data_IF_691179672002
#
_entry.id   IF_691179672002
#
_cell.length_a   1.000
_cell.length_b   1.000
_cell.length_c   1.000
_cell.angle_alpha   90.00
_cell.angle_beta   90.00
_cell.angle_gamma   90.00
#
_symmetry.space_group_name_H-M   'P 1'
#
loop_
_entity.id
_entity.type
_entity.pdbx_description
1 polymer ?
#
# COMPACT_ATOMS: atom_id res chain seq x y z
N UNK A 1 21.61 16.92 14.64
CA UNK A 1 20.51 16.77 14.91
C UNK A 1 19.42 17.79 14.42
N UNK A 2 19.42 18.81 14.50
CA UNK A 2 18.83 19.85 12.92
C UNK A 2 19.52 20.12 11.95
N UNK A 3 20.64 19.97 12.05
CA UNK A 3 21.30 20.08 10.57
C UNK A 3 21.22 19.17 9.55
N UNK A 4 20.52 17.46 10.61
CA UNK A 4 20.29 16.42 9.64
C UNK A 4 18.70 16.55 9.15
N UNK A 5 17.64 16.99 9.51
CA UNK A 5 16.82 17.94 9.05
C UNK A 5 16.03 19.09 8.24
N UNK A 6 17.39 19.52 7.97
CA UNK A 6 17.62 20.60 7.37
C UNK A 6 16.70 21.92 8.25
N UNK A 7 17.20 21.94 9.64
CA UNK A 7 17.03 22.58 10.40
C UNK A 7 18.14 23.66 10.98
N UNK A 8 17.60 24.90 11.95
CA UNK A 8 18.59 25.73 12.00
C UNK A 8 18.02 25.91 13.62
N UNK A 9 19.30 25.32 14.60
CA UNK A 9 18.82 25.35 15.90
C UNK A 9 18.81 26.71 16.87
N UNK A 10 18.98 28.25 15.57
CA UNK A 10 18.53 29.20 16.34
C UNK A 10 17.12 29.76 15.28
N UNK A 11 16.29 29.46 15.12
CA UNK A 11 15.12 29.71 14.56
C UNK A 11 14.36 28.39 14.78
N UNK A 12 14.44 27.43 14.67
CA UNK A 12 14.14 26.08 14.72
C UNK A 12 13.98 25.56 16.21
N UNK A 13 13.23 24.81 16.64
CA UNK A 13 12.89 24.25 18.05
C UNK A 13 13.13 22.66 18.09
N UNK A 14 13.52 21.75 19.33
CA UNK A 14 13.51 20.57 19.32
C UNK A 14 12.39 19.90 18.62
N UNK A 15 10.76 20.96 19.25
CA UNK A 15 9.43 20.13 18.79
C UNK A 15 9.39 19.98 17.24
N UNK A 16 10.05 20.60 16.22
CA UNK A 16 9.78 20.63 14.76
C UNK A 16 11.27 19.61 14.49
N UNK A 17 11.65 19.74 15.20
CA UNK A 17 13.09 18.16 14.64
C UNK A 17 12.65 16.90 15.33
N UNK A 18 11.80 16.86 16.53
CA UNK A 18 10.82 15.61 16.62
C UNK A 18 9.94 15.65 15.78
N UNK A 19 9.06 16.32 15.40
CA UNK A 19 8.00 16.08 14.16
C UNK A 19 8.79 15.69 12.77
N UNK A 20 9.51 16.31 12.43
CA UNK A 20 10.55 15.57 11.09
C UNK A 20 11.49 14.09 11.15
N UNK A 21 11.58 13.92 12.55
CA UNK A 21 11.58 12.56 13.01
C UNK A 21 11.08 11.78 12.97
N UNK A 22 9.66 11.99 13.31
CA UNK A 22 8.44 11.12 12.87
C UNK A 22 8.22 10.45 12.06
N UNK A 23 8.06 12.15 11.25
CA UNK A 23 7.92 11.98 9.68
C UNK A 23 9.04 11.54 8.53
N UNK A 24 10.03 11.24 8.86
CA UNK A 24 10.70 10.70 7.81
C UNK A 24 11.69 9.47 8.31
N UNK A 25 11.52 9.78 9.97
CA UNK A 25 12.66 8.13 10.61
C UNK A 25 13.91 9.44 11.20
N UNK A 26 14.57 8.30 11.31
CA UNK A 26 15.73 9.00 12.02
C UNK A 26 17.20 8.23 11.04
N UNK A 27 18.00 8.59 10.78
CA UNK A 27 19.01 8.72 9.50
C UNK A 27 19.68 7.47 10.22
N UNK A 28 19.52 6.44 9.30
CA UNK A 28 21.02 5.31 9.46
C UNK A 28 21.69 5.30 7.86
N UNK A 29 22.39 4.49 8.16
CA UNK A 29 23.68 4.41 6.90
C UNK A 29 22.58 3.88 5.82
N UNK A 30 21.40 3.60 5.93
CA UNK A 30 20.62 2.62 4.67
C UNK A 30 19.60 3.79 4.61
N UNK A 31 19.77 5.22 5.02
CA UNK A 31 18.51 5.76 5.24
C UNK A 31 18.00 5.88 5.87
N UNK A 32 16.91 6.95 6.00
CA UNK A 32 15.72 7.06 7.32
C UNK A 32 14.86 6.12 7.84
N UNK A 33 15.16 5.54 8.97
CA UNK A 33 14.61 4.24 9.54
C UNK A 33 13.65 4.83 10.67
N UNK A 34 12.35 4.71 10.93
CA UNK A 34 11.58 5.06 11.59
C UNK A 34 10.23 3.93 12.40
N UNK A 35 8.91 3.62 13.23
CA UNK A 35 7.92 3.15 13.15
C UNK A 35 7.15 3.48 12.10
N UNK A 36 7.12 4.56 11.07
CA UNK A 36 6.36 4.77 10.00
C UNK A 36 7.07 5.47 8.61
N UNK A 37 8.31 4.40 8.71
CA UNK A 37 9.22 5.30 7.79
C UNK A 37 9.12 3.88 6.29
N UNK A 38 8.43 2.60 6.75
CA UNK A 38 8.05 1.35 5.73
C UNK A 38 7.23 2.00 4.74
N UNK A 39 7.54 1.87 3.38
CA UNK A 39 6.48 1.87 2.22
C UNK A 39 5.28 1.49 2.68
N UNK A 40 5.36 -0.31 3.03
CA UNK A 40 4.24 -0.89 3.32
C UNK A 40 3.22 -0.11 4.04
N UNK A 41 3.28 0.40 4.86
CA UNK A 41 2.29 1.37 5.93
C UNK A 41 1.95 2.14 5.26
N UNK A 42 1.83 2.57 3.67
CA UNK A 42 1.57 3.57 2.91
C UNK A 42 0.71 3.04 1.85
N UNK A 43 0.78 1.50 1.61
CA UNK A 43 0.64 1.16 0.39
C UNK A 43 -0.47 0.13 1.22
N UNK A 44 -1.94 0.15 0.10
CA UNK A 44 -2.82 -0.97 0.36
C UNK A 44 -3.60 -1.13 -0.85
N UNK A 45 -4.81 -1.73 -0.66
CA UNK A 45 -5.99 -1.80 -2.32
C UNK A 45 -6.78 -1.46 -1.59
N UNK A 46 -7.87 -0.95 -2.52
CA UNK A 46 -9.50 -0.71 -2.22
C UNK A 46 -9.94 -2.38 -3.14
N UNK A 47 -10.58 -2.94 -2.52
CA UNK A 47 -11.32 -4.21 -3.12
C UNK A 47 -12.90 -3.46 -3.68
N UNK A 48 -13.22 -3.83 -4.86
CA UNK A 48 -14.87 -3.63 -5.26
C UNK A 48 -15.00 -5.10 -5.90
N UNK A 49 -15.89 -5.26 -4.77
CA UNK A 49 -16.90 -6.72 -4.74
C UNK A 49 -17.91 -7.13 -5.76
N UNK A 50 -17.83 -7.59 -6.49
CA UNK A 50 -19.29 -8.10 -7.89
C UNK A 50 -19.88 -9.68 -7.21
N UNK A 51 -21.25 -9.72 -7.03
CA UNK A 51 -22.20 -10.60 -6.38
C UNK A 51 -22.78 -10.93 -7.50
N UNK A 52 -23.50 -12.48 -7.64
CA UNK A 52 -24.45 -12.84 -8.17
C UNK A 52 -24.73 -13.92 -7.36
N UNK A 53 -26.64 -14.11 -7.95
CA UNK A 53 -27.26 -15.07 -7.04
C UNK A 53 -26.62 -15.15 -5.48
N UNK A 54 -26.40 -14.07 -4.86
CA UNK A 54 -26.10 -13.82 -3.69
C UNK A 54 -24.73 -14.69 -3.23
N UNK A 55 -23.59 -14.94 -4.70
CA UNK A 55 -22.27 -15.56 -4.34
C UNK A 55 -21.68 -14.63 -4.94
N UNK A 56 -20.05 -14.24 -4.55
CA UNK A 56 -19.21 -13.92 -4.61
C UNK A 56 -18.95 -14.30 -6.22
N UNK A 57 -18.90 -13.31 -7.42
CA UNK A 57 -18.27 -13.70 -8.35
C UNK A 57 -17.33 -13.56 -8.97
N UNK A 58 -16.36 -12.37 -8.30
CA UNK A 58 -15.39 -11.52 -8.56
C UNK A 58 -14.70 -10.24 -7.52
N UNK A 59 -13.39 -10.45 -7.33
CA UNK A 59 -13.20 -8.91 -6.71
C UNK A 59 -12.53 -8.28 -7.67
N UNK A 60 -12.31 -7.09 -7.85
CA UNK A 60 -11.23 -6.20 -8.45
C UNK A 60 -10.52 -5.04 -7.39
N UNK A 61 -9.14 -5.49 -7.12
CA UNK A 61 -8.39 -4.50 -6.43
C UNK A 61 -7.52 -3.46 -7.11
N UNK A 62 -7.70 -2.44 -6.87
CA UNK A 62 -7.55 -1.38 -6.86
C UNK A 62 -6.54 -0.41 -6.23
N UNK A 63 -4.88 -1.02 -6.55
CA UNK A 63 -3.72 -0.29 -5.38
C UNK A 63 -3.97 1.12 -5.28
N UNK A 64 -3.52 1.53 -4.24
CA UNK A 64 -3.69 2.90 -3.67
C UNK A 64 -2.46 3.13 -2.82
N UNK A 65 -1.74 4.39 -3.07
CA UNK A 65 -1.11 4.81 -1.89
C UNK A 65 -1.66 5.60 -0.98
N UNK A 66 -0.69 6.19 -0.20
CA UNK A 66 -1.50 7.12 0.93
C UNK A 66 -0.01 8.39 1.12
N UNK A 67 0.20 9.09 0.29
CA UNK A 67 1.49 10.40 -0.13
C UNK A 67 2.23 10.15 0.79
N UNK A 68 3.55 8.74 1.08
CA UNK A 68 4.22 8.86 1.81
C UNK A 68 5.30 9.69 1.22
N UNK A 69 5.96 10.06 0.21
CA UNK A 69 6.98 11.22 -0.16
C UNK A 69 5.79 12.60 0.21
N UNK A 70 4.90 12.68 0.15
CA UNK A 70 4.26 14.41 0.92
C UNK A 70 4.62 14.80 2.39
N UNK A 71 4.50 15.80 2.41
CA UNK A 71 4.60 16.58 3.94
C UNK A 71 3.95 16.13 4.66
N UNK A 72 3.90 15.55 5.80
CA UNK A 72 3.18 14.61 6.85
C UNK A 72 1.80 15.16 7.03
N UNK A 73 1.56 16.48 6.86
CA UNK A 73 0.14 16.76 7.18
C UNK A 73 -0.97 16.64 5.82
N UNK A 74 0.02 16.36 4.87
CA UNK A 74 -0.84 15.66 3.87
C UNK A 74 -0.97 14.18 3.39
N UNK A 75 -0.41 13.31 4.46
CA UNK A 75 -0.37 12.26 3.94
C UNK A 75 -1.51 11.43 4.64
N UNK A 76 -1.99 10.15 3.99
CA UNK A 76 -3.23 9.67 4.46
C UNK A 76 -4.15 9.95 3.29
N UNK A 77 -4.26 10.33 2.32
CA UNK A 77 -5.28 10.41 1.73
C UNK A 77 -5.04 9.60 0.36
N UNK A 78 -6.06 8.60 0.21
CA UNK A 78 -5.52 7.68 -0.89
C UNK A 78 -5.54 8.06 -2.07
N UNK A 79 -4.73 7.55 -3.04
CA UNK A 79 -4.90 8.08 -4.47
C UNK A 79 -4.78 6.61 -5.02
N UNK A 80 -4.90 6.35 -6.49
CA UNK A 80 -4.33 4.90 -6.93
C UNK A 80 -2.87 5.22 -7.45
N UNK A 81 -2.81 3.99 -6.94
CA UNK A 81 -1.19 4.38 -7.66
C UNK A 81 -0.97 3.48 -9.28
N UNK A 82 -0.21 4.05 -9.78
CA UNK A 82 0.50 3.70 -11.25
C UNK A 82 1.90 3.01 -11.27
N UNK A 83 1.95 2.63 -12.69
CA UNK A 83 3.05 2.16 -13.29
C UNK A 83 3.42 0.72 -12.54
N UNK A 84 5.12 1.15 -12.16
CA UNK A 84 5.57 -0.25 -11.16
C UNK A 84 5.15 -0.08 -9.60
N UNK A 85 5.00 1.25 -9.14
CA UNK A 85 4.12 1.18 -7.92
C UNK A 85 2.99 0.03 -7.57
N UNK A 86 2.14 0.48 -8.76
CA UNK A 86 0.55 -0.65 -8.28
C UNK A 86 0.77 -1.97 -8.52
N UNK A 87 1.93 -2.17 -9.54
CA UNK A 87 2.64 -3.55 -9.77
C UNK A 87 2.87 -4.13 -8.73
N UNK A 88 3.95 -3.66 -7.47
CA UNK A 88 4.61 -4.02 -6.43
C UNK A 88 3.64 -4.08 -5.63
N UNK A 89 2.73 -3.18 -5.17
CA UNK A 89 1.69 -3.50 -4.67
C UNK A 89 0.42 -4.83 -4.68
N UNK A 90 0.78 -5.10 -5.86
CA UNK A 90 -0.17 -5.88 -6.43
C UNK A 90 0.22 -7.57 -6.14
N UNK A 91 1.18 -7.26 -6.76
CA UNK A 91 2.73 -8.70 -6.17
C UNK A 91 2.51 -9.14 -4.90
N UNK A 92 2.88 -8.31 -3.78
CA UNK A 92 2.93 -8.55 -2.61
C UNK A 92 1.71 -8.72 -2.16
N UNK A 93 0.35 -8.16 -2.55
CA UNK A 93 -1.12 -8.76 -2.48
C UNK A 93 -0.74 -10.49 -2.96
N UNK A 94 -0.67 -10.85 -4.12
CA UNK A 94 -0.48 -12.38 -4.24
C UNK A 94 0.64 -13.20 -3.50
N UNK A 95 1.80 -12.32 -3.27
CA UNK A 95 2.53 -13.08 -2.16
C UNK A 95 1.82 -13.32 -0.84
N UNK A 96 1.13 -12.51 -0.21
CA UNK A 96 0.92 -12.77 0.97
C UNK A 96 -0.58 -13.38 0.77
N UNK A 97 -1.37 -13.67 -0.11
CA UNK A 97 -2.76 -14.14 -0.28
C UNK A 97 -2.84 -15.93 -1.10
N UNK A 98 -1.10 -16.26 -1.29
CA UNK A 98 -0.86 -17.16 -1.60
C UNK A 98 -1.35 -18.58 -0.41
N UNK A 99 -0.74 -18.29 0.77
CA UNK A 99 -1.20 -19.46 1.75
C UNK A 99 -2.33 -19.98 2.27
N UNK A 100 -3.34 -19.17 1.23
CA UNK A 100 -5.06 -18.97 1.68
C UNK A 100 -5.61 -19.72 0.29
N UNK A 101 -4.35 -20.13 -0.61
CA UNK A 101 -5.45 -20.46 -2.00
C UNK A 101 -5.88 -19.43 -2.69
N UNK A 102 -5.41 -18.33 -2.60
CA UNK A 102 -6.52 -16.62 -3.27
C UNK A 102 -5.34 -16.64 -4.82
N UNK A 103 -5.91 -16.92 -5.80
CA UNK A 103 -5.18 -16.36 -6.96
C UNK A 103 -5.67 -15.07 -7.50
N UNK A 104 -4.41 -14.04 -7.39
CA UNK A 104 -4.57 -12.59 -7.56
C UNK A 104 -4.46 -12.54 -9.78
N UNK A 105 -4.78 -12.35 -10.35
CA UNK A 105 -4.53 -12.07 -12.04
C UNK A 105 -4.43 -10.50 -12.12
N UNK A 106 -2.96 -10.08 -12.16
CA UNK A 106 -3.00 -8.68 -12.49
C UNK A 106 -3.48 -8.25 -14.33
N UNK A 107 -4.36 -7.58 -14.09
CA UNK A 107 -4.64 -6.99 -15.15
C UNK A 107 -4.84 -5.65 -15.42
N UNK A 108 -4.13 -4.79 -16.58
CA UNK A 108 -3.82 -3.11 -16.57
C UNK A 108 -4.36 -2.37 -14.88
N UNK A 109 -3.07 -3.10 -14.23
CA UNK A 109 -2.82 -2.51 -12.79
C UNK A 109 -4.23 -2.61 -11.82
N UNK A 110 -4.55 -3.69 -12.53
CA UNK A 110 -5.82 -4.19 -11.45
C UNK A 110 -5.99 -5.52 -11.09
N UNK A 111 -6.03 -5.60 -9.62
CA UNK A 111 -5.68 -7.18 -9.25
C UNK A 111 -6.92 -7.66 -9.38
N UNK A 112 -7.40 -9.21 -10.35
CA UNK A 112 -8.58 -9.32 -10.03
C UNK A 112 -8.75 -10.86 -9.40
N UNK A 113 -9.76 -10.90 -8.74
CA UNK A 113 -9.75 -12.69 -8.02
C UNK A 113 -11.40 -12.82 -8.40
N UNK A 114 -11.16 -14.18 -9.20
CA UNK A 114 -12.41 -14.69 -9.65
C UNK A 114 -12.42 -16.56 -8.96
N UNK A 115 -13.74 -16.73 -8.56
CA UNK A 115 -14.50 -18.07 -8.11
C UNK A 115 -13.87 -18.41 -9.40
N UNK A 116 -13.52 -19.95 -8.97
CA UNK A 116 -13.13 -21.23 -9.89
C UNK A 116 -14.68 -21.15 -10.16
N UNK A 117 -14.55 -21.37 -11.13
CA UNK A 117 -16.40 -22.20 -11.47
C UNK A 117 -16.02 -23.56 -11.69
N UNK A 118 -16.76 -24.37 -10.09
CA UNK A 118 -16.80 -25.76 -10.13
C UNK A 118 -17.64 -26.29 -11.54
N UNK A 119 -16.75 -27.17 -12.32
CA UNK A 119 -17.59 -27.22 -13.38
C UNK A 119 -18.75 -28.26 -13.04
N UNK A 120 -20.37 -27.63 -13.30
CA UNK A 120 -21.01 -29.01 -13.14
C UNK A 120 -20.67 -29.88 -14.25
N UNK A 121 -20.08 -31.24 -13.76
CA UNK A 121 -20.64 -32.33 -14.19
C UNK A 121 -21.56 -32.84 -13.84
N UNK A 122 -22.33 -32.30 -15.39
CA UNK A 122 -24.14 -33.27 -15.81
C UNK A 122 -23.65 -34.44 -15.81
N UNK A 123 -23.87 -35.15 -14.80
CA UNK A 123 -24.41 -36.96 -14.98
C UNK A 123 -25.85 -36.53 -15.04
N UNK A 124 -26.29 -37.29 -16.17
CA UNK A 124 -27.51 -38.06 -16.24
C UNK A 124 -27.13 -38.71 -17.64
#
# INVERSE_FOLDING_TARGET
>A
MFDIYNKDPRIDTDAEVTVDEVAKGYPTAEGFVGPQSGVEFYESVVAISRFDGNQLAELQLYPIELRRTNRFANRGVPRLAEGQQARSILERMQKLSEPFGTRIEIENQIGRIRRRSTGLSGGH
#
